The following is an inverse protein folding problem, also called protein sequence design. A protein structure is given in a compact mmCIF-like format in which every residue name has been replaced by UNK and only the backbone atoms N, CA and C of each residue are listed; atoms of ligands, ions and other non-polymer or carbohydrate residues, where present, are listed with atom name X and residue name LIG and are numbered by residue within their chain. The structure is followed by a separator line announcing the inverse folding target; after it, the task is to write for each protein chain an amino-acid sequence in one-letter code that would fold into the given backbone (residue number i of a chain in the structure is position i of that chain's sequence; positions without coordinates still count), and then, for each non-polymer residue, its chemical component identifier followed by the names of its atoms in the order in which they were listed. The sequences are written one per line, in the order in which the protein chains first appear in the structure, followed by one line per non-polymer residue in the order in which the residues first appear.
data_IF_479731038749
#
_entry.id   IF_479731038749
#
_cell.length_a   1.000
_cell.length_b   1.000
_cell.length_c   1.000
_cell.angle_alpha   90.00
_cell.angle_beta   90.00
_cell.angle_gamma   90.00
#
_symmetry.space_group_name_H-M   'P 1'
#
loop_
_entity.id
_entity.type
_entity.pdbx_description
1 polymer ?
#
# COMPACT_ATOMS: atom_id res chain seq x y z
N UNK A 1 -13.88 -10.22 -1.26
CA UNK A 1 -13.65 -8.70 -0.96
C UNK A 1 -13.16 -8.02 -2.44
N UNK A 2 -12.31 -8.26 -2.85
CA UNK A 2 -12.30 -7.79 -4.21
C UNK A 2 -13.20 -7.28 -5.02
N UNK A 3 -13.95 -8.29 -5.81
CA UNK A 3 -15.62 -7.68 -5.85
C UNK A 3 -16.35 -6.94 -5.20
N UNK A 4 -16.10 -6.94 -4.10
CA UNK A 4 -17.31 -5.98 -3.32
C UNK A 4 -16.32 -4.76 -3.05
N UNK A 5 -15.32 -4.79 -3.30
CA UNK A 5 -14.16 -3.02 -3.16
C UNK A 5 -14.36 -2.57 -4.77
N UNK A 6 -14.35 -3.34 -5.68
CA UNK A 6 -14.81 -3.06 -6.86
C UNK A 6 -16.00 -1.66 -7.43
N UNK A 7 -17.05 -2.23 -6.46
CA UNK A 7 -18.40 -1.85 -6.31
C UNK A 7 -18.10 -0.61 -6.03
N UNK A 8 -17.02 0.10 -5.39
CA UNK A 8 -16.75 1.35 -4.58
C UNK A 8 -16.17 1.87 -5.91
N UNK A 9 -15.56 1.71 -7.03
CA UNK A 9 -15.34 2.85 -8.30
C UNK A 9 -16.07 2.41 -9.45
N UNK A 10 -17.65 2.02 -9.46
CA UNK A 10 -18.42 2.11 -10.47
C UNK A 10 -18.85 3.50 -10.73
N UNK A 11 -18.52 3.86 -11.60
CA UNK A 11 -19.47 4.91 -11.85
C UNK A 11 -18.14 6.15 -11.69
N UNK A 12 -17.44 5.65 -10.97
CA UNK A 12 -16.37 7.06 -11.08
C UNK A 12 -15.17 7.10 -12.12
N UNK A 13 -15.22 8.69 -12.03
CA UNK A 13 -13.58 8.89 -13.48
C UNK A 13 -12.31 8.58 -13.20
N UNK A 14 -12.06 7.10 -12.93
CA UNK A 14 -10.90 6.81 -12.93
C UNK A 14 -10.51 6.34 -14.54
N UNK A 15 -9.14 6.97 -14.74
CA UNK A 15 -8.69 7.03 -15.96
C UNK A 15 -7.32 6.06 -15.68
N UNK A 16 -6.62 6.31 -14.58
CA UNK A 16 -5.26 5.26 -14.29
C UNK A 16 -5.93 4.36 -13.09
N UNK A 17 -5.10 2.83 -13.45
CA UNK A 17 -5.22 2.05 -12.55
C UNK A 17 -3.72 1.33 -12.54
N UNK A 18 -3.04 1.39 -11.69
CA UNK A 18 -1.79 0.64 -11.33
C UNK A 18 -2.06 -0.79 -10.13
N UNK A 19 -1.30 -1.22 -10.46
CA UNK A 19 -1.21 -2.91 -9.37
C UNK A 19 0.15 -3.11 -9.09
N UNK A 20 0.89 -3.32 -7.82
CA UNK A 20 1.96 -4.07 -7.36
C UNK A 20 1.83 -5.64 -8.56
N UNK A 21 2.82 -5.98 -8.82
CA UNK A 21 3.08 -7.51 -9.52
C UNK A 21 2.52 -8.50 -8.66
N UNK A 22 2.51 -8.29 -7.47
CA UNK A 22 2.05 -9.58 -6.80
C UNK A 22 0.96 -9.75 -7.04
N UNK A 23 0.87 -11.33 -6.77
CA UNK A 23 -0.95 -11.92 -7.28
C UNK A 23 -1.68 -11.83 -6.69
N UNK A 24 -1.67 -11.37 -4.95
CA UNK A 24 -3.05 -10.87 -4.62
C UNK A 24 -3.47 -9.13 -4.78
N UNK A 25 -2.39 -8.79 -4.93
CA UNK A 25 -2.66 -6.69 -5.84
C UNK A 25 -3.32 -7.23 -7.34
N UNK A 26 -2.88 -8.14 -8.19
CA UNK A 26 -3.54 -8.37 -9.61
C UNK A 26 -4.68 -8.90 -9.48
N UNK A 27 -4.91 -9.87 -8.42
CA UNK A 27 -6.55 -10.26 -8.41
C UNK A 27 -7.32 -9.10 -7.75
N UNK A 28 -6.84 -8.52 -6.76
CA UNK A 28 -7.74 -6.88 -6.37
C UNK A 28 -7.73 -5.92 -7.39
N UNK A 29 -6.96 -6.36 -8.51
CA UNK A 29 -7.03 -4.81 -9.34
C UNK A 29 -7.80 -5.58 -10.52
N UNK A 30 -8.17 -6.84 -10.89
CA UNK A 30 -8.82 -6.80 -12.16
C UNK A 30 -10.10 -7.09 -12.13
N UNK A 31 -10.86 -7.46 -10.57
CA UNK A 31 -12.21 -6.26 -11.03
C UNK A 31 -11.96 -4.94 -11.04
N UNK A 32 -11.55 -4.28 -10.28
CA UNK A 32 -11.46 -2.64 -10.59
C UNK A 32 -11.57 -2.40 -12.04
N UNK A 33 -10.60 -3.14 -12.64
CA UNK A 33 -10.21 -2.88 -14.38
C UNK A 33 -11.63 -3.14 -14.90
N UNK A 34 -11.83 -4.26 -14.98
CA UNK A 34 -13.58 -4.27 -14.99
C UNK A 34 -14.54 -3.40 -15.41
N UNK A 35 -14.52 -2.93 -13.96
CA UNK A 35 -15.65 -1.66 -13.58
C UNK A 35 -15.38 -0.34 -13.85
N UNK A 36 -13.95 -0.15 -14.32
CA UNK A 36 -13.63 1.27 -14.88
C UNK A 36 -13.15 1.23 -15.87
N UNK A 37 -12.85 0.39 -16.84
CA UNK A 37 -12.34 0.47 -18.19
C UNK A 37 -11.39 0.50 -18.32
N UNK A 38 -10.18 0.48 -17.18
CA UNK A 38 -9.06 0.51 -17.27
C UNK A 38 -7.95 -0.45 -17.42
N UNK A 39 -7.03 -0.43 -17.95
CA UNK A 39 -6.21 -1.44 -17.95
C UNK A 39 -4.96 -1.24 -16.77
N UNK A 40 -4.73 -2.37 -16.37
CA UNK A 40 -3.65 -2.26 -15.25
C UNK A 40 -2.45 -2.10 -15.51
N UNK A 41 -1.81 -1.34 -15.21
CA UNK A 41 -0.35 -0.77 -15.09
C UNK A 41 0.45 -1.93 -13.89
N UNK A 42 1.05 -2.16 -14.04
CA UNK A 42 2.03 -3.23 -12.96
C UNK A 42 3.34 -2.27 -12.92
N UNK A 43 3.45 -2.13 -11.69
CA UNK A 43 4.54 -1.27 -10.94
C UNK A 43 5.05 -2.25 -9.78
N UNK A 44 6.26 -1.47 -9.68
CA UNK A 44 7.42 -2.47 -8.88
C UNK A 44 7.43 -1.93 -7.39
N UNK A 45 7.35 0.06 -7.77
CA UNK A 45 7.65 1.09 -6.51
C UNK A 45 6.60 1.05 -5.84
N UNK A 46 5.49 0.06 -5.71
CA UNK A 46 4.32 0.22 -5.03
C UNK A 46 4.01 -1.39 -4.32
N UNK A 47 5.40 -2.41 -4.14
CA UNK A 47 5.39 -3.63 -4.05
C UNK A 47 5.40 -3.46 -2.16
N UNK A 48 5.41 -4.27 -1.66
CA UNK A 48 4.95 -4.64 -0.13
C UNK A 48 6.31 -4.11 0.26
N UNK A 49 6.82 -4.29 1.51
CA UNK A 49 8.42 -3.61 2.08
C UNK A 49 8.72 -4.79 2.17
N UNK A 50 9.99 -4.79 1.15
CA UNK A 50 11.01 -5.95 1.27
C UNK A 50 11.46 -6.24 2.77
N UNK A 51 11.18 -7.68 3.49
CA UNK A 51 11.54 -8.10 4.96
C UNK A 51 12.87 -8.42 4.29
N UNK A 52 13.56 -8.42 5.29
CA UNK A 52 15.14 -9.94 5.46
C UNK A 52 14.88 -10.72 5.68
N UNK A 53 13.42 -11.35 6.51
CA UNK A 53 13.04 -12.75 6.78
C UNK A 53 11.85 -12.82 6.06
N UNK A 54 11.83 -12.73 4.64
CA UNK A 54 10.66 -13.31 3.49
C UNK A 54 11.52 -14.54 2.98
N UNK A 55 10.62 -15.75 3.10
CA UNK A 55 11.35 -16.98 2.78
C UNK A 55 11.61 -17.48 4.19
N UNK A 56 11.78 -16.91 4.99
CA UNK A 56 12.36 -17.96 6.76
C UNK A 56 10.78 -18.34 7.39
N UNK A 57 11.60 -19.92 7.47
CA UNK A 57 10.91 -20.12 8.90
C UNK A 57 10.66 -19.52 9.87
N UNK A 58 9.27 -18.63 10.33
CA UNK A 58 9.53 -17.93 11.33
C UNK A 58 8.48 -18.79 12.59
N UNK A 59 7.96 -20.29 12.60
CA UNK A 59 7.14 -20.87 13.07
C UNK A 59 7.85 -22.27 13.61
N UNK A 60 7.61 -22.46 14.51
CA UNK A 60 7.95 -23.75 15.09
C UNK A 60 9.34 -24.36 15.70
N UNK A 61 9.82 -25.27 15.84
CA UNK A 61 11.28 -25.33 16.78
C UNK A 61 12.08 -25.30 16.22
N UNK A 62 12.34 -25.30 15.10
CA UNK A 62 13.03 -24.60 13.95
C UNK A 62 13.02 -23.64 13.21
N UNK A 63 12.93 -22.59 14.03
CA UNK A 63 12.06 -21.08 13.47
C UNK A 63 14.04 -20.50 12.99
N UNK A 64 14.19 -19.77 12.22
CA UNK A 64 15.83 -19.07 12.12
C UNK A 64 15.60 -17.73 13.13
N UNK A 65 14.73 -17.51 13.85
CA UNK A 65 15.18 -16.42 14.34
C UNK A 65 15.79 -16.91 16.08
N UNK A 66 15.56 -17.93 16.31
CA UNK A 66 16.49 -18.64 17.52
C UNK A 66 17.68 -18.19 17.43
N UNK A 67 18.70 -17.68 15.94
CA UNK A 67 19.86 -17.15 16.27
C UNK A 67 19.65 -16.25 16.09
N UNK A 68 21.24 -15.90 17.70
CA UNK A 68 21.50 -14.72 18.61
C UNK A 68 22.10 -13.48 17.57
N UNK A 69 22.84 -13.97 16.45
CA UNK A 69 23.51 -12.69 15.61
C UNK A 69 22.03 -12.04 14.77
N UNK A 70 20.97 -12.83 14.61
CA UNK A 70 20.08 -11.93 14.28
C UNK A 70 19.36 -11.02 15.17
N UNK A 71 19.32 -11.22 16.41
CA UNK A 71 18.98 -10.28 17.61
C UNK A 71 19.31 -8.81 17.32
N UNK A 72 20.71 -8.76 16.95
CA UNK A 72 21.25 -7.48 16.86
C UNK A 72 20.77 -6.20 15.42
N UNK A 73 19.43 -6.85 14.95
CA UNK A 73 18.78 -6.38 13.95
C UNK A 73 17.82 -5.98 14.58
N UNK A 74 17.32 -5.94 15.90
CA UNK A 74 16.07 -6.27 16.22
C UNK A 74 16.27 -5.24 17.37
N UNK A 75 17.12 -4.39 17.60
CA UNK A 75 17.08 -3.32 18.52
C UNK A 75 17.15 -1.91 18.34
N UNK A 76 16.48 -1.20 17.24
CA UNK A 76 15.82 -0.17 17.38
C UNK A 76 14.03 -0.29 16.08
N UNK A 77 13.08 -0.09 17.59
CA UNK A 77 12.06 0.14 17.41
C UNK A 77 11.22 0.92 16.04
N UNK A 78 12.53 2.02 16.01
CA UNK A 78 11.93 3.02 15.37
C UNK A 78 12.73 3.25 13.86
N UNK A 79 13.18 1.80 13.13
CA UNK A 79 13.80 1.84 11.82
C UNK A 79 13.60 -0.67 12.08
N UNK A 80 12.51 -0.22 11.02
CA UNK A 80 12.52 -1.79 11.26
C UNK A 80 14.21 -2.72 11.01
N UNK A 81 14.57 -2.97 11.82
CA UNK A 81 15.81 -3.19 11.29
C UNK A 81 16.11 -4.71 10.87
N UNK A 82 14.75 -5.42 10.02
CA UNK A 82 14.82 -6.23 9.36
C UNK A 82 14.27 -6.27 7.95
N UNK A 83 14.18 -4.53 7.76
CA UNK A 83 13.43 -5.05 6.28
C UNK A 83 13.88 -3.42 5.90
N UNK A 84 13.44 -2.86 4.73
CA UNK A 84 13.31 -1.45 4.19
C UNK A 84 12.90 -0.46 5.29
N UNK A 85 13.72 0.74 5.14
CA UNK A 85 13.46 2.07 6.37
C UNK A 85 12.16 2.18 5.63
N UNK A 86 11.54 2.30 6.69
CA UNK A 86 10.27 3.44 6.85
C UNK A 86 10.11 4.86 5.56
N UNK A 87 10.93 5.37 5.63
CA UNK A 87 11.63 6.28 4.67
C UNK A 87 11.44 5.88 3.55
N UNK A 88 11.93 4.87 3.16
CA UNK A 88 12.34 4.26 1.63
C UNK A 88 11.08 4.19 1.40
N UNK A 89 10.41 3.30 1.96
CA UNK A 89 9.20 2.84 1.62
C UNK A 89 8.25 3.98 1.00
N UNK A 90 8.36 4.83 2.08
CA UNK A 90 7.28 6.35 1.78
C UNK A 90 7.92 7.01 0.42
N UNK A 91 9.03 7.10 -0.14
CA UNK A 91 9.48 8.10 -0.67
C UNK A 91 9.30 7.14 -2.26
N UNK A 92 9.36 6.15 -2.37
CA UNK A 92 8.94 5.35 -3.55
C UNK A 92 7.60 5.52 -3.46
N UNK A 93 6.94 5.19 -2.71
CA UNK A 93 5.42 4.81 -2.21
C UNK A 93 4.70 6.23 -2.79
N UNK A 94 5.26 7.90 -2.62
CA UNK A 94 5.15 8.77 -2.69
C UNK A 94 5.32 9.41 -4.43
N UNK A 95 6.42 8.99 -4.77
CA UNK A 95 7.01 9.29 -6.44
C UNK A 95 6.20 8.50 -7.10
N UNK A 96 5.40 7.38 -6.45
CA UNK A 96 4.37 6.89 -7.67
C UNK A 96 2.88 7.06 -7.38
N UNK A 97 2.45 7.73 -5.97
CA UNK A 97 1.54 8.47 -5.76
C UNK A 97 1.56 9.98 -6.59
N UNK A 98 2.89 10.38 -7.15
CA UNK A 98 3.21 11.71 -7.63
C UNK A 98 2.47 11.23 -9.56
N UNK A 99 3.34 10.32 -9.81
CA UNK A 99 3.13 10.03 -10.77
C UNK A 99 1.61 9.83 -11.53
N UNK A 100 1.04 8.91 -10.45
CA UNK A 100 -0.53 8.28 -10.91
C UNK A 100 -1.20 9.91 -10.34
N UNK A 101 -0.87 10.68 -10.08
CA UNK A 101 -1.55 11.74 -9.86
C UNK A 101 -1.31 12.63 -11.46
N UNK A 102 -0.36 12.64 -11.74
CA UNK A 102 0.18 13.21 -12.98
C UNK A 102 -0.48 13.00 -14.30
N UNK A 103 -1.15 11.07 -13.99
CA UNK A 103 -1.54 10.55 -15.47
C UNK A 103 -2.89 10.83 -15.37
N UNK A 104 -3.40 11.24 -14.50
CA UNK A 104 -4.87 11.44 -13.78
C UNK A 104 -5.45 12.22 -13.88
N UNK A 105 -4.50 13.68 -14.21
CA UNK A 105 -4.52 15.27 -13.67
C UNK A 105 -6.40 15.32 -14.08
N UNK A 106 -7.08 16.38 -13.18
CA UNK A 106 -8.57 15.94 -13.24
C UNK A 106 -9.36 15.13 -13.00
N UNK A 107 -9.12 14.01 -12.92
CA UNK A 107 -9.59 12.76 -12.82
C UNK A 107 -9.22 12.00 -11.66
N UNK A 108 -9.22 10.91 -11.62
CA UNK A 108 -8.80 9.36 -10.52
C UNK A 108 -8.15 8.84 -10.97
N UNK A 109 -6.75 8.41 -10.02
CA UNK A 109 -6.40 6.98 -10.31
C UNK A 109 -7.00 6.35 -9.02
N UNK A 110 -6.58 5.16 -9.42
CA UNK A 110 -6.52 4.09 -8.36
C UNK A 110 -5.31 3.11 -8.27
N UNK A 111 -4.77 2.81 -6.45
CA UNK A 111 -3.25 2.23 -6.66
C UNK A 111 -3.73 1.01 -6.10
N UNK A 112 -3.21 -0.53 -6.78
CA UNK A 112 -3.71 -1.48 -5.74
C UNK A 112 -2.34 -1.91 -5.24
N UNK A 113 -1.85 -1.72 -3.98
CA UNK A 113 -0.64 -1.96 -3.09
C UNK A 113 -1.02 -2.86 -1.98
N UNK A 114 0.13 -2.63 -0.81
CA UNK A 114 -0.01 -3.49 0.16
C UNK A 114 -0.37 -2.72 1.53
N UNK A 115 -0.67 -2.92 2.75
CA UNK A 115 -0.40 -2.41 4.07
C UNK A 115 0.56 -1.63 4.27
N UNK A 116 1.55 -2.11 4.40
CA UNK A 116 2.49 -1.14 5.30
C UNK A 116 3.14 0.30 4.01
N UNK A 117 3.68 0.06 2.78
CA UNK A 117 3.41 1.30 2.09
C UNK A 117 2.20 2.27 2.22
N UNK A 118 1.08 1.74 1.92
CA UNK A 118 -0.40 2.35 2.19
C UNK A 118 0.01 3.41 3.64
N UNK A 119 -0.08 3.06 4.58
CA UNK A 119 0.02 3.10 6.22
C UNK A 119 1.38 4.35 6.21
N UNK A 120 2.38 4.04 5.42
CA UNK A 120 3.64 5.37 5.63
C UNK A 120 2.59 6.37 4.75
N UNK A 121 1.96 6.53 3.85
CA UNK A 121 1.60 7.26 2.39
C UNK A 121 0.34 8.19 4.04
N UNK A 122 -0.51 7.35 4.78
CA UNK A 122 -1.90 7.12 5.57
C UNK A 122 -1.08 8.27 6.52
N UNK A 123 0.33 7.89 7.23
CA UNK A 123 0.73 8.81 8.54
C UNK A 123 1.39 9.91 8.25
N UNK A 124 2.01 9.69 6.52
CA UNK A 124 2.47 11.05 5.85
C UNK A 124 1.58 12.46 6.22
N UNK A 125 0.42 11.88 5.64
CA UNK A 125 -0.65 13.27 5.11
C UNK A 125 -1.24 13.25 6.26
N UNK A 126 -1.50 12.26 7.48
CA UNK A 126 -2.04 13.05 8.95
C UNK A 126 -0.81 13.64 9.95
N UNK A 127 0.34 14.15 9.26
CA UNK A 127 1.22 14.78 10.12
C UNK A 127 1.92 13.90 11.20
N UNK A 128 2.01 12.48 10.69
CA UNK A 128 2.57 11.62 11.70
C UNK A 128 3.52 10.97 11.46
N UNK A 129 4.58 10.65 12.69
CA UNK A 129 6.16 9.94 12.19
C UNK A 129 6.08 8.29 12.12
N UNK A 130 6.97 8.15 10.83
CA UNK A 130 6.57 6.86 9.59
C UNK A 130 6.91 6.02 10.94
N UNK A 131 6.16 5.55 10.96
CA UNK A 131 6.37 4.43 12.36
C UNK A 131 5.55 3.26 11.81
N UNK A 132 5.62 1.89 12.24
CA UNK A 132 4.32 0.85 12.31
C UNK A 132 3.69 0.43 13.83
N UNK A 133 2.93 1.36 14.09
CA UNK A 133 2.49 1.71 15.49
C UNK A 133 1.11 1.40 15.57
N UNK A 134 0.47 1.59 14.50
CA UNK A 134 -0.93 0.72 14.19
C UNK A 134 -1.36 1.19 12.75
N UNK A 135 -2.50 -0.42 12.44
CA UNK A 135 -2.19 -0.93 10.80
C UNK A 135 -3.93 -0.40 10.82
N UNK A 136 -4.30 0.78 10.99
CA UNK A 136 -5.35 1.41 10.35
C UNK A 136 -5.66 1.02 8.47
N UNK A 137 -5.28 -0.33 8.27
CA UNK A 137 -5.63 -0.87 6.87
C UNK A 137 -5.84 -2.09 6.46
N UNK A 138 -6.92 -2.53 6.89
CA UNK A 138 -7.99 -3.54 6.62
C UNK A 138 -8.00 -3.96 5.25
N UNK A 139 -7.94 -5.43 5.01
CA UNK A 139 -8.05 -6.16 3.86
C UNK A 139 -8.37 -5.16 2.92
N UNK A 140 -8.89 -5.03 1.63
CA UNK A 140 -9.33 -4.70 0.67
C UNK A 140 -9.82 -3.00 0.96
N UNK A 141 -9.62 -2.21 2.42
CA UNK A 141 -10.07 -1.01 2.76
C UNK A 141 -9.18 -0.02 1.37
N UNK A 142 -9.74 1.27 0.63
CA UNK A 142 -9.71 2.28 0.51
C UNK A 142 -9.06 3.67 0.87
N UNK A 143 -8.08 3.98 0.62
CA UNK A 143 -7.32 5.07 1.33
C UNK A 143 -7.32 5.94 -0.09
N UNK A 144 -8.05 7.19 0.03
CA UNK A 144 -8.35 8.27 -0.57
C UNK A 144 -8.08 9.30 -0.14
N UNK A 145 -6.79 10.20 -1.39
CA UNK A 145 -6.40 11.37 -1.33
C UNK A 145 -6.53 12.05 -2.47
N UNK A 146 -7.19 13.89 -1.76
CA UNK A 146 -7.55 14.44 -2.61
C UNK A 146 -6.47 15.86 -2.57
N UNK A 147 -6.04 16.21 -4.23
CA UNK A 147 -4.73 17.10 -4.52
C UNK A 147 -5.42 18.54 -5.14
N UNK A 148 -5.23 19.83 -4.18
CA UNK A 148 -4.96 20.95 -5.26
C UNK A 148 -4.17 21.64 -5.35
N UNK A 149 -3.67 21.53 -6.41
CA UNK A 149 -2.37 22.11 -7.10
C UNK A 149 -1.45 20.96 -6.75
N UNK A 150 -0.02 20.75 -5.74
CA UNK A 150 0.96 19.76 -4.95
C UNK A 150 0.62 19.65 -3.91
N UNK A 151 -0.36 20.69 -3.20
CA UNK A 151 -1.02 20.19 -1.99
C UNK A 151 -2.09 18.42 -1.62
N UNK A 152 -1.56 17.85 -0.71
CA UNK A 152 -3.16 17.13 -0.28
C UNK A 152 -4.11 17.65 0.46
N UNK A 153 -5.06 18.27 0.14
CA UNK A 153 -6.18 18.77 1.16
C UNK A 153 -6.59 18.38 1.36
N UNK A 154 -7.20 17.19 1.19
CA UNK A 154 -8.36 15.47 2.23
C UNK A 154 -8.04 14.93 1.66
N UNK A 155 -7.99 13.68 3.10
CA UNK A 155 -7.85 12.35 2.80
C UNK A 155 -8.67 11.68 4.02
N UNK A 156 -9.68 10.31 3.20
CA UNK A 156 -10.46 9.56 3.31
C UNK A 156 -9.87 8.24 3.57
N UNK A 157 -10.66 7.81 4.78
CA UNK A 157 -10.70 5.77 4.83
C UNK A 157 -11.91 5.22 4.72
N UNK A 158 -11.81 3.95 3.71
CA UNK A 158 -13.08 3.70 3.57
C UNK A 158 -13.01 1.80 3.36
N UNK A 159 -13.75 1.07 4.36
CA UNK A 159 -13.88 -0.06 3.98
C UNK A 159 -15.08 -0.63 3.41
N UNK A 160 -14.54 -0.81 1.88
CA UNK A 160 -16.04 -0.79 1.29
C UNK A 160 -16.86 -3.01 1.38
N UNK A 161 -15.52 -3.31 2.03
CA UNK A 161 -15.92 -4.44 1.33
C UNK A 161 -16.28 -5.41 3.31
N UNK A 162 -16.80 -4.66 4.08
CA UNK A 162 -16.57 -4.78 5.80
C UNK A 162 -17.33 -5.59 6.02
N UNK A 163 -18.50 -5.81 4.92
CA UNK A 163 -19.84 -6.72 4.82
C UNK A 163 -20.06 -7.40 4.63
N UNK A 164 -18.77 -8.23 4.20
CA UNK A 164 -19.33 -9.74 3.52
C UNK A 164 -18.80 -10.99 4.09
#
# INVERSE_FOLDING_TARGET
MAVATSKFFRGRDVVYLAASPLERAQETARPIAEVTGCEVDTRDDILEAGNTFEGLRTKGWRSQLINPIRWRHMTNPLEPSWGEPYQGIFERMWSAVEDARSKAEGHEAVMVSHQLPIVMVQRHVQGKRLAHASRNCDLASVTSLVFDGDGVVDWAYSTPAQHI
#
